data_IF_024473130278
#
_entry.id   IF_024473130278
#
_cell.length_a   1.000
_cell.length_b   1.000
_cell.length_c   1.000
_cell.angle_alpha   90.00
_cell.angle_beta   90.00
_cell.angle_gamma   90.00
#
_symmetry.space_group_name_H-M   'P 1'
#
loop_
_entity.id
_entity.type
_entity.pdbx_description
1 polymer ?
#
# COMPACT_ATOMS: atom_id res chain seq x y z
N UNK A 1 -10.92 24.09 -36.74
CA UNK A 1 -10.71 24.68 -35.92
C UNK A 1 -10.08 24.17 -34.59
N UNK A 2 -9.12 23.55 -34.41
CA UNK A 2 -8.63 23.14 -33.01
C UNK A 2 -9.15 23.67 -31.92
N UNK A 3 -10.02 23.15 -31.43
CA UNK A 3 -10.63 23.28 -30.14
C UNK A 3 -9.75 23.99 -28.69
N UNK A 4 -9.21 24.88 -28.40
CA UNK A 4 -8.27 24.93 -27.49
C UNK A 4 -8.64 24.17 -26.14
N UNK A 5 -8.04 22.46 -26.12
CA UNK A 5 -8.01 21.80 -24.89
C UNK A 5 -7.73 23.28 -23.41
N UNK A 6 -8.47 22.87 -22.73
CA UNK A 6 -8.62 23.23 -21.77
C UNK A 6 -7.51 23.12 -20.84
N UNK A 7 -7.11 24.18 -20.05
CA UNK A 7 -5.63 23.44 -18.80
C UNK A 7 -6.48 22.47 -17.66
N UNK A 8 -5.48 21.46 -17.69
CA UNK A 8 -5.99 20.70 -16.54
C UNK A 8 -5.80 21.10 -15.64
N UNK A 9 -6.83 20.67 -14.43
CA UNK A 9 -6.72 20.80 -13.13
C UNK A 9 -5.21 20.22 -12.46
N UNK A 10 -4.40 20.82 -11.03
CA UNK A 10 -3.80 20.29 -10.97
C UNK A 10 -3.77 18.95 -10.11
N UNK A 11 -5.13 18.37 -10.00
CA UNK A 11 -5.60 17.40 -9.13
C UNK A 11 -5.76 16.26 -10.22
N UNK A 12 -5.59 15.92 -11.15
CA UNK A 12 -5.84 15.33 -12.14
C UNK A 12 -5.74 13.65 -11.60
N UNK A 13 -7.06 13.26 -11.98
CA UNK A 13 -7.57 12.10 -11.39
C UNK A 13 -7.59 10.51 -12.59
N UNK A 14 -6.90 9.92 -12.12
CA UNK A 14 -6.75 7.92 -12.87
C UNK A 14 -7.30 7.30 -12.36
N UNK A 15 -8.09 7.03 -13.05
CA UNK A 15 -9.10 5.37 -13.13
C UNK A 15 -8.20 4.29 -13.31
N UNK A 16 -8.76 3.36 -12.02
CA UNK A 16 -7.86 2.46 -12.87
C UNK A 16 -9.23 1.35 -12.98
N UNK A 17 -8.70 0.56 -14.55
CA UNK A 17 -10.18 -0.55 -14.79
C UNK A 17 -9.59 -1.58 -14.74
N UNK A 18 -10.21 -2.69 -14.56
CA UNK A 18 -9.86 -4.27 -14.63
C UNK A 18 -11.01 -4.94 -16.07
N UNK A 19 -10.21 -4.84 -17.18
CA UNK A 19 -10.84 -5.50 -18.18
C UNK A 19 -10.88 -7.43 -18.00
N UNK A 20 -12.31 -7.76 -17.80
CA UNK A 20 -12.40 -9.30 -17.40
C UNK A 20 -13.13 -10.02 -19.24
N UNK A 21 -11.89 -9.98 -19.83
CA UNK A 21 -12.04 -10.51 -21.00
C UNK A 21 -12.00 -12.31 -20.93
N UNK A 22 -13.18 -12.82 -21.53
CA UNK A 22 -13.32 -13.90 -21.46
C UNK A 22 -11.98 -14.87 -22.10
N UNK A 23 -11.34 -14.21 -22.84
CA UNK A 23 -10.26 -14.36 -23.52
C UNK A 23 -8.80 -14.48 -23.11
N UNK A 24 -9.19 -14.15 -21.54
CA UNK A 24 -8.05 -14.35 -20.74
C UNK A 24 -7.67 -15.22 -20.56
N UNK A 25 -6.65 -16.28 -20.39
CA UNK A 25 -6.19 -17.64 -20.03
C UNK A 25 -6.51 -17.55 -18.47
N UNK A 26 -7.65 -18.36 -18.06
CA UNK A 26 -7.78 -18.47 -16.96
C UNK A 26 -7.13 -20.08 -16.59
N UNK A 27 -6.22 -20.15 -17.09
CA UNK A 27 -5.47 -21.23 -17.21
C UNK A 27 -4.02 -21.53 -16.78
N UNK A 28 -3.73 -20.32 -15.89
CA UNK A 28 -2.56 -20.18 -15.27
C UNK A 28 -2.80 -20.89 -13.56
N UNK A 29 -2.00 -21.74 -13.67
CA UNK A 29 -2.04 -22.36 -12.35
C UNK A 29 -1.39 -21.50 -11.14
N UNK A 30 -1.82 -20.41 -10.87
CA UNK A 30 -1.61 -19.35 -10.13
C UNK A 30 -2.29 -19.48 -8.33
N UNK A 31 -1.77 -19.50 -6.72
CA UNK A 31 -2.18 -20.01 -5.84
C UNK A 31 -3.16 -19.10 -6.00
N UNK A 32 -3.27 -17.47 -6.19
CA UNK A 32 -4.13 -16.76 -6.15
C UNK A 32 -4.76 -16.56 -7.25
N UNK A 33 -6.37 -16.37 -7.78
CA UNK A 33 -6.56 -15.98 -8.98
C UNK A 33 -6.17 -14.66 -9.53
N UNK A 34 -5.49 -14.02 -10.50
CA UNK A 34 -5.10 -13.29 -11.63
C UNK A 34 -5.82 -12.31 -11.15
N UNK A 35 -6.91 -11.79 -10.61
CA UNK A 35 -7.80 -10.75 -10.96
C UNK A 35 -7.91 -9.99 -9.37
N UNK A 36 -7.81 -11.20 -8.18
CA UNK A 36 -7.51 -10.65 -7.07
C UNK A 36 -5.67 -10.20 -6.69
N UNK A 37 -5.16 -10.60 -7.52
CA UNK A 37 -3.67 -10.48 -7.64
C UNK A 37 -3.39 -8.22 -8.00
N UNK A 38 -4.32 -8.58 -9.04
CA UNK A 38 -4.13 -7.50 -9.64
C UNK A 38 -4.40 -6.19 -8.82
N UNK A 39 -5.92 -6.61 -8.18
CA UNK A 39 -6.76 -5.56 -7.60
C UNK A 39 -5.95 -5.15 -6.45
N UNK A 40 -5.02 -6.40 -5.69
CA UNK A 40 -4.27 -6.27 -4.63
C UNK A 40 -2.77 -5.36 -4.56
N UNK A 41 -2.32 -5.20 -6.18
CA UNK A 41 -1.40 -4.33 -6.28
C UNK A 41 -1.83 -3.28 -6.70
N UNK A 42 -2.92 -2.87 -7.38
CA UNK A 42 -3.28 -1.26 -7.13
C UNK A 42 -4.11 -0.82 -6.07
N UNK A 43 -4.17 -1.72 -4.92
CA UNK A 43 -4.69 -1.01 -3.55
C UNK A 43 -3.30 -0.38 -2.64
N UNK A 44 -1.75 -0.42 -3.03
CA UNK A 44 -1.05 -0.48 -2.56
C UNK A 44 -0.98 1.19 -2.40
N UNK A 45 -1.24 1.76 -3.89
CA UNK A 45 -0.83 3.07 -3.96
C UNK A 45 -2.43 3.80 -4.76
N UNK A 46 -3.12 3.12 -4.97
CA UNK A 46 -4.70 3.52 -5.20
C UNK A 46 -5.71 3.24 -4.38
N UNK A 47 -6.33 4.47 -3.86
CA UNK A 47 -7.48 4.98 -2.68
C UNK A 47 -9.01 5.03 -3.48
N UNK A 48 -8.94 5.18 -4.97
CA UNK A 48 -10.33 5.32 -5.81
C UNK A 48 -10.56 4.39 -6.40
N UNK A 49 -12.15 4.11 -7.12
CA UNK A 49 -13.03 3.26 -6.82
C UNK A 49 -11.87 2.43 -8.48
N UNK A 50 -11.80 1.07 -8.12
CA UNK A 50 -11.44 0.52 -9.33
C UNK A 50 -12.34 -0.34 -10.29
N UNK A 51 -12.62 0.32 -11.41
CA UNK A 51 -14.08 -0.31 -12.42
C UNK A 51 -13.55 -1.62 -13.19
N UNK A 52 -14.31 -2.78 -12.86
CA UNK A 52 -14.25 -4.19 -13.30
C UNK A 52 -15.54 -4.05 -14.05
N UNK A 53 -15.07 -4.63 -15.84
CA UNK A 53 -16.35 -4.95 -16.65
C UNK A 53 -15.45 -5.88 -17.59
N UNK A 54 -16.47 -6.80 -17.98
CA UNK A 54 -15.78 -7.22 -19.32
C UNK A 54 -16.25 -6.68 -20.94
N UNK A 55 -16.47 -5.22 -20.62
CA UNK A 55 -16.77 -4.61 -21.98
C UNK A 55 -16.05 -3.03 -21.34
N UNK A 56 -14.75 -2.68 -22.17
CA UNK A 56 -13.95 -1.70 -22.08
C UNK A 56 -14.83 -0.60 -22.29
N UNK A 57 -15.52 -0.05 -22.82
CA UNK A 57 -16.02 1.13 -23.38
C UNK A 57 -17.37 1.13 -22.18
N UNK A 58 -17.87 0.24 -21.19
CA UNK A 58 -18.29 1.12 -19.94
C UNK A 58 -17.26 1.03 -19.03
N UNK A 59 -15.89 0.29 -18.98
CA UNK A 59 -15.03 1.22 -17.86
C UNK A 59 -14.53 2.52 -17.94
N UNK A 60 -14.52 3.14 -19.36
CA UNK A 60 -14.19 4.34 -20.18
C UNK A 60 -15.44 5.29 -20.05
N UNK A 61 -16.57 4.58 -19.59
CA UNK A 61 -17.79 5.76 -19.58
C UNK A 61 -17.65 6.06 -18.14
N UNK A 62 -17.64 5.00 -17.26
CA UNK A 62 -17.87 5.09 -15.84
C UNK A 62 -16.98 5.91 -15.69
N UNK A 63 -15.18 5.93 -15.85
CA UNK A 63 -14.36 6.86 -15.61
C UNK A 63 -14.46 7.68 -16.01
N UNK A 64 -14.89 8.35 -17.16
CA UNK A 64 -15.23 9.96 -17.69
C UNK A 64 -16.94 10.26 -16.91
N UNK A 65 -17.57 9.30 -17.03
CA UNK A 65 -18.66 9.79 -16.11
C UNK A 65 -18.39 10.34 -14.38
N UNK A 66 -17.10 9.49 -13.91
CA UNK A 66 -16.77 9.88 -12.68
C UNK A 66 -15.40 11.13 -12.48
N UNK A 67 -15.64 11.89 -13.56
CA UNK A 67 -14.56 12.71 -14.07
C UNK A 67 -13.08 12.64 -13.88
N UNK A 68 -12.98 11.47 -14.41
CA UNK A 68 -11.57 11.19 -14.25
C UNK A 68 -11.34 11.70 -15.94
N UNK A 69 -9.59 12.09 -15.81
CA UNK A 69 -9.18 12.94 -16.92
C UNK A 69 -8.45 11.55 -17.97
N UNK A 70 -7.64 10.12 -17.13
CA UNK A 70 -6.98 8.97 -17.42
C UNK A 70 -7.68 8.26 -17.33
N UNK A 71 -7.81 6.98 -17.80
CA UNK A 71 -7.90 5.24 -17.68
C UNK A 71 -6.66 4.62 -17.70
N UNK A 72 -6.29 3.66 -16.75
CA UNK A 72 -5.45 2.47 -17.42
C UNK A 72 -6.54 1.32 -16.71
N UNK A 73 -6.24 0.86 -17.95
CA UNK A 73 -7.54 -0.41 -18.25
C UNK A 73 -6.23 -1.74 -17.73
N UNK A 74 -6.45 -2.47 -17.00
CA UNK A 74 -5.46 -3.78 -17.22
C UNK A 74 -6.38 -5.03 -17.39
N UNK A 75 -5.47 -5.99 -17.79
CA UNK A 75 -6.07 -7.41 -17.74
C UNK A 75 -5.85 -7.64 -16.46
N UNK A 76 -6.42 -9.20 -15.81
CA UNK A 76 -6.16 -9.98 -14.72
C UNK A 76 -4.56 -10.35 -15.34
N UNK A 77 -4.05 -10.65 -13.98
CA UNK A 77 -2.50 -10.51 -13.67
C UNK A 77 -1.64 -9.73 -13.61
N UNK A 78 -1.92 -8.24 -14.62
CA UNK A 78 -1.26 -7.21 -14.91
C UNK A 78 -0.82 -6.37 -13.29
N UNK A 79 0.20 -5.95 -12.55
CA UNK A 79 0.51 -5.41 -11.67
C UNK A 79 1.42 -4.30 -11.61
N UNK A 80 1.25 -3.08 -11.11
CA UNK A 80 1.83 -2.09 -11.24
C UNK A 80 3.08 -2.38 -9.39
N UNK A 81 4.51 -2.91 -10.47
CA UNK A 81 5.60 -2.54 -9.36
C UNK A 81 6.20 -1.54 -9.12
N UNK A 82 5.32 -0.65 -8.28
CA UNK A 82 5.87 0.46 -7.77
C UNK A 82 6.95 0.30 -6.34
N UNK A 83 8.10 0.52 -6.63
CA UNK A 83 9.31 0.33 -5.15
C UNK A 83 9.31 1.49 -4.75
N UNK A 84 9.16 1.26 -3.36
CA UNK A 84 9.30 2.69 -2.26
C UNK A 84 10.77 3.67 -3.06
N UNK A 85 10.83 4.63 -3.08
CA UNK A 85 11.90 5.52 -3.52
C UNK A 85 11.76 6.79 -2.63
N UNK A 86 13.26 6.99 -1.89
CA UNK A 86 13.58 8.46 -1.32
C UNK A 86 12.72 9.63 -2.13
N UNK A 87 11.84 10.57 -1.29
CA UNK A 87 11.87 11.70 -1.84
C UNK A 87 12.65 12.44 -2.68
N UNK A 88 13.49 12.86 -2.16
CA UNK A 88 14.84 13.78 -2.81
C UNK A 88 15.53 12.98 -3.98
N UNK A 89 15.08 11.60 -4.44
CA UNK A 89 15.71 10.75 -5.43
C UNK A 89 15.16 11.48 -6.35
N UNK A 90 13.81 12.83 -6.61
CA UNK A 90 13.03 13.12 -7.56
C UNK A 90 12.98 11.90 -8.83
N UNK A 91 12.10 10.65 -8.56
CA UNK A 91 11.64 10.01 -8.82
C UNK A 91 10.31 10.10 -9.56
N UNK A 92 10.09 9.91 -10.65
CA UNK A 92 8.24 10.22 -10.67
C UNK A 92 7.60 9.29 -10.41
N UNK A 93 6.60 8.95 -9.65
CA UNK A 93 5.68 8.30 -9.55
C UNK A 93 5.11 7.87 -10.68
N UNK A 94 4.51 6.57 -10.37
CA UNK A 94 3.55 6.33 -11.34
C UNK A 94 2.40 7.24 -12.10
N UNK A 95 1.94 7.98 -11.36
CA UNK A 95 0.57 8.55 -11.42
C UNK A 95 1.33 10.37 -12.76
N UNK A 96 2.15 10.44 -11.49
CA UNK A 96 3.16 11.53 -12.48
C UNK A 96 3.60 11.35 -13.69
N UNK A 97 3.81 10.06 -14.20
CA UNK A 97 4.36 9.84 -15.45
C UNK A 97 3.07 9.99 -16.07
N UNK A 98 2.42 9.07 -16.36
CA UNK A 98 1.11 9.03 -16.66
C UNK A 98 0.32 10.93 -17.16
N UNK A 99 0.43 11.28 -16.15
CA UNK A 99 0.09 12.60 -16.53
C UNK A 99 1.05 13.71 -17.49
N UNK A 100 2.37 13.85 -17.16
CA UNK A 100 3.69 13.89 -17.59
C UNK A 100 3.10 13.54 -19.34
N UNK A 101 3.22 12.02 -19.50
CA UNK A 101 3.03 12.16 -20.92
C UNK A 101 1.52 12.20 -21.62
N UNK A 102 0.04 12.37 -20.75
CA UNK A 102 -0.73 12.94 -21.58
C UNK A 102 -0.66 14.29 -21.69
N UNK A 103 0.08 14.69 -20.95
CA UNK A 103 0.58 16.61 -21.06
C UNK A 103 1.34 16.64 -22.43
N UNK A 104 1.54 16.26 -22.96
CA UNK A 104 2.63 16.33 -23.67
C UNK A 104 2.00 15.08 -25.53
N UNK A 105 0.91 14.64 -25.13
CA UNK A 105 0.18 13.61 -26.34
C UNK A 105 -1.07 14.21 -26.81
N UNK A 106 -1.26 13.58 -27.73
CA UNK A 106 -2.70 13.66 -28.46
C UNK A 106 -3.33 12.84 -28.88
N UNK A 107 -2.87 11.48 -28.14
CA UNK A 107 -3.33 10.24 -28.50
C UNK A 107 -4.10 9.90 -27.50
N UNK A 108 -5.88 9.00 -28.34
CA UNK A 108 -6.22 8.83 -27.58
C UNK A 108 -6.19 7.29 -26.52
N UNK A 109 -5.36 6.38 -26.75
CA UNK A 109 -5.07 5.29 -26.40
C UNK A 109 -3.45 5.56 -26.55
N UNK A 110 -3.10 4.25 -25.95
CA UNK A 110 -0.95 4.49 -25.99
C UNK A 110 -1.68 2.85 -25.60
N UNK A 111 -0.38 1.98 -25.86
CA UNK A 111 -0.08 0.38 -25.58
C UNK A 111 1.09 0.38 -26.26
N UNK A 112 1.57 -0.99 -26.17
CA UNK A 112 2.77 -1.89 -25.73
C UNK A 112 2.32 -2.85 -26.90
N UNK A 113 2.88 -3.11 -28.12
CA UNK A 113 3.26 -3.77 -29.27
C UNK A 113 3.71 -5.15 -28.55
N UNK A 114 3.34 -6.83 -29.42
CA UNK A 114 3.89 -7.65 -29.19
C UNK A 114 3.80 -8.30 -30.56
N UNK A 115 4.86 -9.49 -30.75
CA UNK A 115 4.59 -10.31 -31.54
C UNK A 115 3.78 -11.63 -31.58
N UNK A 116 2.45 -11.86 -32.21
CA UNK A 116 2.15 -13.43 -32.30
C UNK A 116 2.30 -13.48 -33.67
N UNK A 117 2.68 -14.72 -33.90
CA UNK A 117 2.95 -15.53 -34.84
C UNK A 117 3.53 -14.78 -35.94
N UNK A 118 3.96 -14.12 -36.00
CA UNK A 118 4.68 -13.02 -37.13
C UNK A 118 3.91 -11.55 -37.48
N UNK A 119 3.10 -11.49 -36.56
CA UNK A 119 2.29 -10.56 -36.50
C UNK A 119 2.44 -9.78 -35.64
N UNK A 120 2.65 -8.23 -36.07
CA UNK A 120 2.79 -7.10 -34.67
C UNK A 120 1.71 -6.78 -33.96
N UNK A 121 0.90 -7.32 -32.69
CA UNK A 121 -0.60 -7.12 -32.38
C UNK A 121 -0.27 -5.80 -31.09
N UNK A 122 -1.54 -5.60 -30.81
CA UNK A 122 -1.24 -4.60 -29.29
C UNK A 122 -1.23 -5.23 -27.94
N UNK A 123 -0.54 -5.45 -27.08
CA UNK A 123 -0.15 -5.84 -26.15
C UNK A 123 -1.58 -5.49 -25.14
N UNK A 124 -2.51 -6.08 -25.03
CA UNK A 124 -3.75 -5.87 -24.43
C UNK A 124 -3.55 -5.99 -23.02
N UNK A 125 -2.43 -6.52 -22.43
CA UNK A 125 -2.26 -6.26 -21.01
C UNK A 125 -2.80 -5.58 -20.36
N UNK A 126 -2.37 -3.98 -20.91
CA UNK A 126 -2.87 -2.50 -20.13
C UNK A 126 -2.28 -1.92 -21.02
N UNK A 127 -3.66 -1.08 -21.10
CA UNK A 127 -4.05 -0.03 -21.90
C UNK A 127 -4.40 1.64 -21.12
N UNK A 128 -3.66 2.44 -21.60
CA UNK A 128 -3.72 4.00 -21.25
C UNK A 128 -4.44 4.55 -22.27
N UNK A 129 -5.52 5.41 -21.31
CA UNK A 129 -6.51 6.28 -22.01
C UNK A 129 -6.86 7.32 -21.65
N UNK A 130 -6.68 8.54 -22.93
CA UNK A 130 -6.60 10.32 -22.65
C UNK A 130 -8.47 9.99 -22.64
N UNK A 131 -9.22 10.24 -21.40
CA UNK A 131 -10.48 10.40 -21.31
C UNK A 131 -11.24 11.96 -21.98
N UNK A 132 -10.49 12.87 -22.19
CA UNK A 132 -10.78 13.99 -22.48
C UNK A 132 -10.65 13.57 -24.12
N UNK A 133 -9.76 13.13 -24.68
CA UNK A 133 -9.94 12.21 -26.52
C UNK A 133 -11.23 11.64 -26.47
N UNK A 134 -11.55 10.59 -25.44
CA UNK A 134 -12.27 9.89 -25.97
C UNK A 134 -14.06 10.53 -25.80
N UNK A 135 -14.31 10.90 -24.55
CA UNK A 135 -14.95 12.54 -24.53
C UNK A 135 -15.06 12.94 -26.09
N UNK A 136 -14.10 13.63 -26.74
CA UNK A 136 -14.52 14.10 -27.99
C UNK A 136 -14.92 13.25 -29.27
N UNK A 137 -14.19 12.21 -28.95
CA UNK A 137 -14.73 10.60 -29.83
C UNK A 137 -16.16 10.61 -29.74
N UNK A 138 -16.54 10.54 -28.69
CA UNK A 138 -18.60 10.50 -28.41
C UNK A 138 -18.82 12.08 -28.06
N UNK A 139 -18.29 12.84 -28.70
CA UNK A 139 -18.74 13.82 -29.41
C UNK A 139 -19.02 14.31 -30.99
N UNK A 140 -18.30 13.67 -31.39
CA UNK A 140 -18.37 13.41 -33.02
C UNK A 140 -18.91 12.32 -33.85
N UNK A 141 -18.88 11.30 -33.01
CA UNK A 141 -19.09 9.92 -33.69
C UNK A 141 -20.30 9.36 -31.84
N UNK A 142 -21.26 9.72 -31.82
CA UNK A 142 -21.85 9.19 -30.49
C UNK A 142 -22.45 7.33 -30.39
N UNK A 143 -22.25 7.22 -31.51
CA UNK A 143 -22.11 5.48 -31.62
C UNK A 143 -20.96 4.50 -31.50
N UNK A 144 -19.89 5.22 -31.71
CA UNK A 144 -18.70 4.75 -31.72
C UNK A 144 -18.35 4.05 -30.50
N UNK A 145 -18.59 2.88 -30.43
CA UNK A 145 -17.99 1.73 -28.72
C UNK A 145 -16.36 1.46 -28.87
N UNK A 146 -15.92 1.69 -27.88
CA UNK A 146 -14.67 1.27 -27.90
C UNK A 146 -14.50 -0.34 -27.17
N UNK A 147 -14.72 -1.38 -28.51
CA UNK A 147 -14.67 -2.76 -27.80
C UNK A 147 -13.69 -3.30 -27.71
N UNK A 148 -13.30 -4.71 -27.88
CA UNK A 148 -12.18 -5.56 -27.95
C UNK A 148 -12.21 -5.75 -29.18
N UNK A 149 -13.06 -5.76 -29.70
CA UNK A 149 -12.68 -6.15 -31.57
C UNK A 149 -12.56 -4.82 -32.17
N UNK A 150 -12.97 -3.69 -31.88
CA UNK A 150 -12.45 -2.55 -32.26
C UNK A 150 -10.76 -2.00 -32.08
N UNK A 151 -10.40 -2.19 -30.76
CA UNK A 151 -9.13 -2.12 -30.21
C UNK A 151 -7.64 -3.61 -31.18
N UNK A 152 -8.15 -4.32 -31.59
CA UNK A 152 -7.79 -5.41 -31.90
C UNK A 152 -7.70 -5.08 -33.88
N UNK A 153 -8.72 -3.88 -34.18
CA UNK A 153 -8.56 -3.60 -35.79
C UNK A 153 -7.10 -2.60 -35.80
N UNK A 154 -6.95 -2.08 -34.42
CA UNK A 154 -6.43 -0.42 -34.62
C UNK A 154 -4.99 -1.30 -35.33
N UNK A 155 -4.11 -0.41 -36.22
CA UNK A 155 -3.20 -0.52 -36.98
C UNK A 155 -2.13 -0.58 -35.67
N UNK A 156 -1.39 -1.32 -34.88
CA UNK A 156 -0.03 -0.93 -34.07
C UNK A 156 0.69 -0.23 -34.43
N UNK A 157 1.20 0.37 -35.77
CA UNK A 157 2.02 0.98 -36.09
C UNK A 157 1.28 3.08 -35.90
N UNK A 158 0.03 2.84 -35.78
CA UNK A 158 -0.33 4.36 -35.60
C UNK A 158 -0.47 4.62 -33.66
N UNK A 159 -0.78 3.54 -33.03
CA UNK A 159 -0.43 3.29 -31.72
C UNK A 159 0.83 4.02 -31.30
N UNK A 160 0.77 5.37 -30.12
CA UNK A 160 2.20 4.93 -29.44
C UNK A 160 2.19 4.44 -28.49
N UNK A 161 3.49 3.99 -28.17
CA UNK A 161 4.31 2.51 -27.35
C UNK A 161 3.82 3.32 -25.78
N UNK A 162 3.80 3.00 -24.84
CA UNK A 162 3.75 3.28 -23.57
C UNK A 162 5.40 3.85 -23.22
N UNK A 163 5.01 4.80 -22.63
CA UNK A 163 6.56 5.70 -21.92
C UNK A 163 7.34 4.22 -21.32
N UNK A 164 8.68 4.07 -21.91
CA UNK A 164 9.90 3.27 -21.32
C UNK A 164 9.23 3.26 -19.52
N UNK A 165 9.37 4.40 -18.82
CA UNK A 165 9.29 4.46 -17.59
C UNK A 165 8.08 3.88 -16.92
N UNK A 166 7.06 3.80 -17.88
CA UNK A 166 5.64 3.27 -17.51
C UNK A 166 5.97 1.89 -17.83
N UNK A 167 6.66 1.31 -18.88
CA UNK A 167 6.85 -0.06 -19.12
C UNK A 167 7.37 -0.72 -18.27
N UNK A 168 8.66 -0.30 -17.23
CA UNK A 168 9.40 -0.91 -16.45
C UNK A 168 8.25 -0.86 -15.37
N UNK A 169 7.62 -0.28 -14.65
CA UNK A 169 6.94 -0.50 -14.11
C UNK A 169 5.90 -1.59 -13.94
N UNK A 170 5.36 -2.17 -14.93
CA UNK A 170 3.94 -2.86 -15.10
C UNK A 170 4.66 -3.96 -15.17
N UNK A 171 4.33 -5.56 -14.86
CA UNK A 171 4.46 -6.93 -14.69
C UNK A 171 3.60 -7.82 -14.76
N UNK A 172 3.42 -8.49 -15.73
CA UNK A 172 2.52 -9.61 -15.97
C UNK A 172 2.73 -10.61 -15.48
N UNK A 173 2.06 -10.89 -14.39
CA UNK A 173 2.20 -12.28 -13.86
C UNK A 173 1.85 -13.89 -14.32
N UNK A 174 0.80 -13.59 -15.61
CA UNK A 174 0.31 -14.25 -16.31
C UNK A 174 1.76 -14.73 -17.48
N UNK A 175 1.93 -13.66 -17.57
CA UNK A 175 3.16 -13.97 -18.88
C UNK A 175 4.55 -13.55 -18.42
N UNK A 176 5.40 -13.87 -18.35
CA UNK A 176 6.73 -13.28 -17.45
C UNK A 176 7.53 -13.73 -18.55
N UNK A 177 7.77 -12.79 -19.61
CA UNK A 177 8.87 -12.79 -20.59
C UNK A 177 9.64 -11.47 -20.81
N UNK A 178 9.70 -10.34 -20.23
CA UNK A 178 10.21 -9.14 -19.95
C UNK A 178 11.62 -9.94 -18.76
N UNK A 179 12.70 -8.72 -18.54
CA UNK A 179 13.41 -9.25 -17.68
C UNK A 179 13.37 -8.15 -16.34
N UNK A 180 12.24 -7.00 -16.43
CA UNK A 180 12.14 -6.31 -15.21
C UNK A 180 11.43 -7.64 -15.06
N UNK A 181 10.16 -8.44 -15.38
CA UNK A 181 9.38 -9.28 -14.58
C UNK A 181 10.19 -10.38 -14.01
N UNK A 182 11.21 -10.82 -14.73
CA UNK A 182 12.15 -12.12 -13.58
C UNK A 182 12.76 -10.93 -12.61
N UNK A 183 13.07 -9.92 -12.52
CA UNK A 183 13.59 -8.99 -11.22
C UNK A 183 12.64 -8.71 -10.16
N UNK A 184 11.35 -8.67 -10.67
CA UNK A 184 9.97 -8.58 -9.73
C UNK A 184 10.34 -10.37 -9.05
N UNK A 185 10.15 -11.01 -9.91
CA UNK A 185 9.77 -12.62 -9.40
C UNK A 185 11.06 -12.85 -8.32
N UNK A 186 12.14 -12.71 -8.85
CA UNK A 186 13.30 -12.69 -7.77
C UNK A 186 13.24 -11.88 -6.09
N UNK A 187 12.53 -11.05 -6.44
CA UNK A 187 12.21 -10.04 -5.20
C UNK A 187 11.58 -10.61 -4.16
N UNK A 188 10.40 -11.01 -4.99
CA UNK A 188 9.04 -11.66 -4.27
C UNK A 188 9.14 -13.09 -3.83
N UNK A 189 10.10 -13.69 -4.48
CA UNK A 189 10.85 -15.07 -3.77
C UNK A 189 11.57 -14.81 -2.70
N UNK A 190 12.34 -13.76 -3.00
CA UNK A 190 13.21 -12.97 -1.28
C UNK A 190 12.39 -12.67 -0.47
N UNK A 191 11.56 -11.85 -0.51
CA UNK A 191 10.53 -11.03 0.06
C UNK A 191 9.46 -12.66 0.89
N UNK A 192 8.84 -13.57 0.27
CA UNK A 192 8.61 -15.01 0.40
C UNK A 192 8.79 -15.39 1.78
N UNK A 193 10.70 -16.01 1.05
CA UNK A 193 11.44 -16.45 1.78
C UNK A 193 11.74 -16.33 3.40
N UNK A 194 12.79 -14.73 3.50
CA UNK A 194 13.41 -14.08 4.44
C UNK A 194 12.13 -13.22 5.02
N UNK A 195 10.79 -12.89 4.36
CA UNK A 195 9.79 -11.71 5.50
C UNK A 195 9.70 -12.24 6.36
N UNK A 196 10.03 -13.71 7.28
CA UNK A 196 9.93 -13.94 8.39
C UNK A 196 10.83 -13.00 9.44
N UNK A 197 12.16 -12.76 8.81
CA UNK A 197 13.16 -12.38 9.45
C UNK A 197 13.05 -10.90 9.01
N UNK A 198 11.70 -9.95 8.09
CA UNK A 198 11.59 -9.27 8.21
C UNK A 198 11.93 -7.56 9.19
N UNK A 199 12.77 -6.64 8.78
CA UNK A 199 12.99 -5.59 9.93
C UNK A 199 12.57 -3.97 9.10
N UNK A 200 11.59 -3.57 9.93
CA UNK A 200 11.47 -2.13 9.43
C UNK A 200 12.21 -1.23 9.88
N UNK A 201 13.49 -0.98 10.28
CA UNK A 201 14.65 -0.05 10.94
C UNK A 201 14.30 1.45 10.22
N UNK A 202 13.64 1.35 9.20
CA UNK A 202 13.31 3.24 8.70
C UNK A 202 11.91 3.53 8.17
N UNK A 203 11.17 2.52 9.18
CA UNK A 203 9.69 2.80 8.86
C UNK A 203 9.21 4.11 8.91
N UNK A 204 9.47 5.22 8.41
CA UNK A 204 9.08 6.62 9.10
C UNK A 204 7.91 6.98 7.53
N UNK A 205 6.80 6.67 8.39
CA UNK A 205 5.21 6.72 8.12
C UNK A 205 4.64 7.94 7.85
N UNK A 206 4.11 8.44 7.12
CA UNK A 206 3.61 9.87 8.01
C UNK A 206 2.59 9.57 9.37
N UNK A 207 2.09 10.78 9.87
CA UNK A 207 1.91 10.76 11.00
C UNK A 207 0.28 11.54 11.36
N UNK A 208 -0.20 11.60 9.68
CA UNK A 208 -1.67 12.22 9.53
C UNK A 208 -2.86 11.68 9.93
N UNK A 209 -2.85 10.27 10.69
CA UNK A 209 -3.71 8.97 10.40
C UNK A 209 -3.57 9.67 12.31
N UNK A 210 -2.56 10.16 12.57
CA UNK A 210 -2.67 9.70 14.28
C UNK A 210 -3.14 11.45 14.95
N UNK A 211 -4.16 11.42 14.94
CA UNK A 211 -5.22 12.65 15.21
C UNK A 211 -4.77 12.78 16.97
N UNK A 212 -4.57 14.49 17.42
CA UNK A 212 -4.30 14.78 18.55
C UNK A 212 -5.18 14.41 19.81
N UNK A 213 -5.00 14.11 21.02
CA UNK A 213 -6.37 13.28 22.14
C UNK A 213 -7.14 14.64 22.20
N UNK A 214 -8.71 14.02 22.14
CA UNK A 214 -9.34 14.62 22.38
C UNK A 214 -9.34 15.52 24.07
N UNK A 215 -9.55 16.60 24.35
CA UNK A 215 -9.49 16.83 25.74
C UNK A 215 -9.78 16.04 26.89
N UNK A 216 -11.32 15.40 26.48
CA UNK A 216 -12.16 14.44 27.59
C UNK A 216 -11.33 12.93 27.26
N UNK A 217 -10.51 12.30 26.14
CA UNK A 217 -10.25 11.28 26.40
C UNK A 217 -9.31 10.89 27.80
N UNK A 218 -8.89 9.54 27.77
CA UNK A 218 -8.05 9.25 29.48
C UNK A 218 -6.74 9.30 28.55
N UNK A 219 -5.57 9.17 29.35
CA UNK A 219 -4.51 8.78 28.57
C UNK A 219 -3.62 7.35 28.16
N UNK A 220 -2.97 7.04 27.29
CA UNK A 220 -3.04 5.42 27.51
C UNK A 220 -2.55 4.66 28.28
N UNK A 221 -3.50 3.74 28.84
CA UNK A 221 -3.16 2.73 30.02
C UNK A 221 -2.47 1.70 29.75
N UNK A 222 -2.36 1.10 27.84
CA UNK A 222 -2.06 -0.03 27.17
C UNK A 222 -2.06 0.21 25.88
N UNK A 223 -0.66 0.23 25.10
CA UNK A 223 -0.36 0.51 23.61
C UNK A 223 -0.14 -0.89 23.49
N UNK A 224 -0.75 -1.30 22.53
CA UNK A 224 -0.25 -2.94 21.58
C UNK A 224 0.31 -2.52 20.37
N UNK A 225 1.17 -2.55 19.67
CA UNK A 225 2.19 -2.40 18.75
C UNK A 225 3.05 -3.38 18.11
N UNK A 226 3.24 -3.04 16.61
CA UNK A 226 4.13 -3.72 15.85
C UNK A 226 5.16 -2.96 15.88
N UNK A 227 6.52 -3.96 15.72
CA UNK A 227 7.65 -3.24 16.51
C UNK A 227 8.55 -2.36 15.13
N UNK A 228 7.60 -2.11 14.43
CA UNK A 228 8.11 -1.03 13.73
C UNK A 228 8.61 0.53 13.34
N UNK A 229 9.00 1.19 13.12
CA UNK A 229 9.12 2.79 13.15
C UNK A 229 9.26 3.06 14.86
N UNK A 230 8.77 4.93 14.33
CA UNK A 230 8.72 5.88 15.75
C UNK A 230 6.94 5.82 16.22
N UNK A 231 5.93 5.80 15.11
CA UNK A 231 4.68 5.55 15.54
C UNK A 231 4.07 4.86 16.67
N UNK A 232 4.40 3.71 17.36
CA UNK A 232 4.48 3.73 18.63
C UNK A 232 4.31 4.60 19.99
N UNK A 233 5.45 5.47 19.63
CA UNK A 233 6.16 6.65 20.38
C UNK A 233 4.93 7.83 19.86
N UNK A 234 4.55 8.09 18.99
CA UNK A 234 3.94 9.08 18.06
C UNK A 234 2.25 8.88 18.66
N UNK A 235 1.97 7.80 18.87
CA UNK A 235 0.61 7.59 19.18
C UNK A 235 0.65 7.85 20.85
N UNK A 236 1.43 7.50 21.78
CA UNK A 236 2.36 7.52 23.02
C UNK A 236 2.12 9.17 22.62
N UNK A 237 2.96 9.90 22.46
CA UNK A 237 2.80 11.95 22.15
C UNK A 237 1.66 12.28 22.44
N UNK A 238 1.01 11.69 21.19
CA UNK A 238 -0.61 12.81 20.65
C UNK A 238 -1.62 12.49 21.58
N UNK A 239 -1.79 10.94 22.36
CA UNK A 239 -2.63 10.48 23.50
C UNK A 239 -2.06 10.95 24.88
N UNK A 240 -1.09 11.11 25.06
CA UNK A 240 -0.79 11.24 26.44
C UNK A 240 -0.71 9.80 26.94
N UNK A 241 0.70 9.96 27.93
CA UNK A 241 1.23 8.53 28.70
C UNK A 241 1.56 8.68 30.13
N UNK A 242 1.62 8.11 30.54
CA UNK A 242 2.83 8.08 32.19
C UNK A 242 3.18 6.83 32.42
N UNK A 243 3.99 6.70 33.85
CA UNK A 243 4.79 5.66 33.89
C UNK A 243 3.45 4.37 34.15
N UNK A 244 2.86 4.39 34.38
CA UNK A 244 1.36 3.28 34.83
C UNK A 244 1.01 3.02 33.03
N UNK A 245 1.43 3.71 32.02
CA UNK A 245 1.48 2.89 30.77
C UNK A 245 2.17 2.19 30.29
N UNK A 246 1.33 0.41 29.86
CA UNK A 246 1.95 -0.51 29.51
C UNK A 246 2.17 -0.43 28.08
N UNK A 247 3.17 -1.08 27.62
CA UNK A 247 3.74 -1.01 26.06
C UNK A 247 3.71 -2.67 25.95
N UNK A 248 3.09 -3.21 24.55
CA UNK A 248 3.32 -4.33 24.53
C UNK A 248 3.76 -4.54 22.87
N UNK A 249 4.68 -4.63 22.50
CA UNK A 249 5.65 -4.81 21.37
C UNK A 249 5.20 -6.43 20.95
N UNK A 250 3.77 -6.36 19.98
CA UNK A 250 3.79 -7.77 18.76
C UNK A 250 4.49 -7.52 17.44
N UNK A 251 5.63 -9.10 16.99
CA UNK A 251 5.89 -8.87 15.51
C UNK A 251 5.52 -10.28 15.14
N UNK A 252 5.57 -10.93 14.28
CA UNK A 252 5.72 -12.08 12.86
C UNK A 252 7.19 -12.41 13.12
N UNK A 253 8.12 -11.40 12.98
CA UNK A 253 9.39 -11.38 12.78
C UNK A 253 10.21 -11.14 14.51
N UNK A 254 10.83 -12.54 14.61
CA UNK A 254 11.66 -12.01 15.74
C UNK A 254 12.69 -11.61 16.00
N UNK A 255 13.38 -11.42 14.90
CA UNK A 255 14.35 -10.28 14.34
C UNK A 255 13.80 -8.93 15.02
N UNK A 256 12.85 -8.64 14.29
CA UNK A 256 12.21 -7.01 14.70
C UNK A 256 11.95 -6.83 16.39
N UNK A 257 11.66 -7.80 16.59
CA UNK A 257 11.15 -7.58 17.88
C UNK A 257 12.97 -7.43 18.90
N UNK A 258 13.87 -8.67 18.58
CA UNK A 258 14.64 -8.02 19.07
C UNK A 258 15.67 -7.27 19.05
N UNK A 259 15.37 -6.27 17.83
CA UNK A 259 16.16 -5.21 17.25
C UNK A 259 15.68 -4.17 17.91
N UNK A 260 13.90 -4.11 18.57
CA UNK A 260 13.23 -3.25 19.54
C UNK A 260 13.83 -3.39 20.37
N UNK A 261 13.67 -4.24 21.26
CA UNK A 261 14.25 -4.63 22.52
C UNK A 261 15.20 -3.75 22.62
N UNK A 262 16.76 -4.09 21.64
CA UNK A 262 18.04 -3.30 22.13
C UNK A 262 18.21 -2.10 21.81
N UNK A 263 16.96 -1.85 21.03
CA UNK A 263 16.97 0.04 20.61
C UNK A 263 16.44 0.52 22.02
N UNK A 264 15.28 0.07 22.67
CA UNK A 264 14.75 0.33 23.77
C UNK A 264 15.71 0.33 25.47
N UNK A 265 16.29 -0.98 24.99
CA UNK A 265 18.06 -1.00 26.43
C UNK A 265 19.00 0.11 26.07
N UNK A 266 19.26 0.02 24.76
CA UNK A 266 20.67 0.73 24.53
C UNK A 266 20.54 1.97 23.96
N UNK A 267 19.85 2.23 23.20
CA UNK A 267 19.64 3.63 22.56
C UNK A 267 18.92 4.74 23.31
N UNK A 268 19.89 5.95 23.45
CA UNK A 268 19.34 7.23 24.08
C UNK A 268 18.35 8.35 22.89
N UNK A 269 18.08 7.93 22.57
CA UNK A 269 17.50 8.84 21.15
C UNK A 269 17.88 9.38 20.49
N UNK A 270 19.53 9.64 20.43
CA UNK A 270 20.29 10.82 20.32
C UNK A 270 21.20 10.04 18.63
N UNK A 271 21.48 10.63 17.96
CA UNK A 271 21.85 10.16 16.70
C UNK A 271 21.13 8.62 16.23
N UNK A 272 20.47 9.03 15.49
CA UNK A 272 19.51 7.63 15.13
C UNK A 272 20.40 6.46 13.91
N UNK A 273 21.06 7.77 12.84
CA UNK A 273 21.78 7.14 11.61
C UNK A 273 22.84 6.13 12.36
N UNK A 274 23.66 6.66 13.30
CA UNK A 274 25.03 6.32 14.00
C UNK A 274 24.34 4.41 14.63
N UNK A 275 23.34 4.30 15.36
CA UNK A 275 22.39 3.08 15.59
C UNK A 275 22.33 2.23 14.90
N UNK A 276 21.44 3.00 13.86
CA UNK A 276 21.24 1.83 12.75
C UNK A 276 22.36 1.25 12.24
N UNK A 277 23.68 2.37 12.25
CA UNK A 277 25.09 1.33 11.69
C UNK A 277 25.54 -0.05 12.20
N UNK A 278 25.20 0.59 13.83
CA UNK A 278 25.65 -0.24 14.96
C UNK A 278 24.51 -1.65 15.26
N UNK A 279 22.99 -1.13 14.51
CA UNK A 279 22.41 -2.67 14.11
C UNK A 279 23.14 -3.35 12.72
N UNK A 280 23.10 -2.43 11.68
CA UNK A 280 23.15 -3.51 10.45
C UNK A 280 24.70 -4.42 11.12
N UNK A 281 25.74 -3.61 11.82
CA UNK A 281 26.99 -4.10 11.66
C UNK A 281 26.72 -5.64 12.36
N UNK A 282 25.69 -5.45 13.68
CA UNK A 282 25.50 -6.71 14.67
C UNK A 282 24.49 -7.99 13.72
N UNK A 283 23.89 -7.10 13.31
CA UNK A 283 22.81 -7.77 12.95
C UNK A 283 22.62 -8.12 11.24
N UNK A 284 23.85 -9.03 10.32
CA UNK A 284 24.12 -8.52 9.40
C UNK A 284 23.04 -9.33 8.14
N UNK A 285 22.57 -9.03 7.38
CA UNK A 285 22.07 -9.23 6.09
C UNK A 285 21.90 -10.90 5.64
N UNK A 286 22.76 -11.68 5.87
CA UNK A 286 22.48 -12.57 5.41
C UNK A 286 21.31 -13.27 6.57
N UNK A 287 20.85 -13.08 7.87
CA UNK A 287 20.56 -13.35 8.95
C UNK A 287 19.21 -12.49 9.17
N UNK A 288 19.53 -11.23 9.13
CA UNK A 288 18.53 -10.23 8.77
C UNK A 288 18.10 -9.80 7.33
N UNK A 289 16.69 -9.66 7.00
CA UNK A 289 15.76 -9.41 6.12
C UNK A 289 15.46 -7.73 6.35
N UNK A 290 16.91 -6.61 5.66
CA UNK A 290 16.16 -5.20 5.68
C UNK A 290 14.92 -4.71 4.93
N UNK A 291 13.71 -4.30 5.56
CA UNK A 291 12.99 -3.90 4.62
C UNK A 291 13.77 -1.88 3.94
N UNK A 292 14.05 -2.20 2.55
CA UNK A 292 14.48 -1.30 2.33
C UNK A 292 13.73 -0.44 1.42
N UNK A 293 14.49 0.65 0.88
CA UNK A 293 13.38 1.30 -0.23
C UNK A 293 14.53 1.15 -1.34
N UNK A 294 13.69 0.83 -3.08
CA UNK A 294 14.62 0.85 -3.77
C UNK A 294 14.61 -0.86 -4.02
N UNK A 295 13.96 -1.98 -2.77
CA UNK A 295 15.13 -2.91 -3.19
C UNK A 295 16.44 -2.98 -2.61
N UNK A 296 16.93 -1.99 -1.99
CA UNK A 296 18.40 -2.47 -1.98
C UNK A 296 18.76 -3.41 -0.82
N UNK A 297 20.30 -3.79 -1.00
CA UNK A 297 20.49 -4.02 0.55
C UNK A 297 21.47 -3.50 1.28
N UNK A 298 21.90 -3.86 2.49
CA UNK A 298 22.26 -3.03 3.83
C UNK A 298 23.59 -2.47 2.88
N UNK A 299 24.44 -3.03 1.96
CA UNK A 299 25.70 -2.72 1.54
C UNK A 299 25.28 -1.76 0.46
N UNK A 300 24.31 -1.74 0.10
CA UNK A 300 23.97 -0.58 -0.67
C UNK A 300 23.56 0.75 -0.26
N UNK A 301 22.98 1.12 1.11
CA UNK A 301 22.77 2.14 1.66
C UNK A 301 23.80 3.13 1.57
N UNK A 302 23.23 4.19 1.10
CA UNK A 302 24.44 5.98 1.25
C UNK A 302 23.55 6.28 2.98
N UNK A 303 24.00 5.94 3.72
CA UNK A 303 24.30 6.33 5.12
C UNK A 303 23.66 8.24 4.77
N UNK A 304 24.18 8.93 3.80
CA UNK A 304 23.40 9.80 3.58
C UNK A 304 22.08 10.45 3.65
N UNK A 305 21.39 9.59 3.28
CA UNK A 305 20.31 9.56 3.04
C UNK A 305 19.00 8.64 4.31
N UNK A 306 19.90 7.55 5.04
CA UNK A 306 19.57 7.74 6.60
C UNK A 306 19.65 9.35 7.14
N UNK A 307 20.83 9.88 7.07
CA UNK A 307 21.10 11.02 8.20
C UNK A 307 19.71 12.24 7.64
N UNK A 308 19.36 12.51 6.36
CA UNK A 308 18.25 13.27 5.86
C UNK A 308 17.12 13.12 6.06
N UNK A 309 17.07 11.21 6.07
CA UNK A 309 15.49 11.08 6.56
C UNK A 309 14.98 10.88 8.03
N UNK A 310 16.46 10.54 8.92
CA UNK A 310 16.39 11.25 10.45
C UNK A 310 16.09 12.76 10.83
N UNK A 311 16.33 13.86 9.95
CA UNK A 311 16.66 15.02 9.99
C UNK A 311 15.11 15.50 9.57
N UNK A 312 14.44 14.63 8.63
CA UNK A 312 12.93 15.48 8.31
C UNK A 312 12.15 14.49 9.51
N UNK A 313 12.17 13.41 10.30
CA UNK A 313 11.87 12.73 11.15
C UNK A 313 11.77 13.75 12.76
N UNK A 314 12.67 14.17 12.97
CA UNK A 314 13.04 15.13 13.66
C UNK A 314 12.08 16.26 13.44
N UNK A 315 11.64 16.71 12.54
CA UNK A 315 10.80 18.22 12.38
C UNK A 315 9.74 17.81 12.99
N UNK A 316 8.94 16.20 12.73
CA UNK A 316 7.31 16.01 13.14
C UNK A 316 7.71 15.96 15.41
N UNK A 317 8.83 16.22 15.42
CA UNK A 317 8.93 16.01 17.02
C UNK A 317 8.88 17.35 17.54
N UNK A 318 9.51 18.68 16.57
CA UNK A 318 9.88 19.46 17.58
C UNK A 318 11.24 19.57 17.63
N UNK A 319 12.05 18.83 16.61
CA UNK A 319 13.34 18.66 17.09
C UNK A 319 14.00 17.72 17.97
N UNK A 320 15.49 17.51 17.62
CA UNK A 320 16.02 16.47 18.39
C UNK A 320 15.88 15.90 20.21
N UNK A 321 16.42 17.32 20.58
CA UNK A 321 15.94 16.90 22.23
C UNK A 321 14.52 16.96 22.64
N UNK A 322 13.34 17.53 22.06
CA UNK A 322 11.86 17.17 22.41
C UNK A 322 11.82 15.39 21.92
N UNK A 323 12.47 14.47 20.84
CA UNK A 323 12.31 13.88 20.71
C UNK A 323 13.31 12.48 21.50
N UNK A 324 14.12 13.40 22.56
CA UNK A 324 14.89 12.37 23.33
C UNK A 324 14.64 12.32 24.51
N UNK A 325 13.70 13.86 24.58
CA UNK A 325 13.14 13.29 26.19
C UNK A 325 11.79 12.48 26.04
N UNK A 326 11.35 12.28 25.22
CA UNK A 326 9.89 11.43 24.61
C UNK A 326 10.25 10.17 24.60
N UNK A 327 11.39 9.84 24.04
CA UNK A 327 11.87 8.39 23.92
C UNK A 327 12.41 7.68 24.93
N UNK A 328 13.19 8.68 26.01
CA UNK A 328 13.70 8.59 27.10
C UNK A 328 12.58 7.99 28.29
N UNK A 329 11.39 8.85 28.07
CA UNK A 329 10.27 8.72 29.07
C UNK A 329 9.49 7.48 28.84
N UNK A 330 9.72 7.03 27.55
CA UNK A 330 8.94 6.21 26.70
C UNK A 330 9.74 4.56 27.14
N UNK A 331 11.21 4.75 26.93
CA UNK A 331 11.81 3.64 27.61
C UNK A 331 11.98 3.13 29.08
N UNK A 332 11.28 4.15 29.67
CA UNK A 332 10.94 4.03 31.61
C UNK A 332 9.82 3.27 31.54
N UNK A 333 8.97 3.00 30.51
CA UNK A 333 7.76 2.20 30.51
C UNK A 333 7.98 0.40 30.70
N UNK A 334 6.38 0.47 31.71
CA UNK A 334 6.36 -1.33 31.39
C UNK A 334 6.17 -1.97 30.12
N UNK A 335 7.67 -2.37 28.95
CA UNK A 335 7.02 -3.12 27.98
C UNK A 335 7.74 -4.66 27.80
N UNK A 336 6.84 -5.33 27.37
CA UNK A 336 6.62 -6.39 27.04
C UNK A 336 6.72 -6.75 25.58
N UNK A 337 7.57 -7.74 25.33
CA UNK A 337 7.55 -8.49 23.42
C UNK A 337 6.88 -9.46 23.77
N UNK A 338 6.17 -10.11 22.54
CA UNK A 338 5.68 -10.89 21.86
C UNK A 338 5.41 -11.50 20.18
N UNK A 339 6.17 -12.67 20.22
CA UNK A 339 6.25 -12.96 18.74
C UNK A 339 4.97 -13.45 18.07
N UNK A 340 3.97 -12.96 17.40
CA UNK A 340 2.61 -13.15 16.97
C UNK A 340 2.24 -12.82 15.69
N UNK A 341 2.28 -14.04 14.70
CA UNK A 341 1.47 -13.13 13.32
C UNK A 341 -0.29 -13.20 13.92
N UNK A 342 -0.62 -11.97 13.26
CA UNK A 342 -1.65 -11.56 13.75
C UNK A 342 -2.71 -12.15 12.51
N UNK A 343 -2.01 -12.29 11.69
CA UNK A 343 -2.83 -13.15 10.36
C UNK A 343 -3.05 -14.43 10.76
N UNK A 344 -2.62 -15.05 11.23
CA UNK A 344 -2.33 -16.78 10.94
C UNK A 344 -3.21 -17.25 12.73
N UNK A 345 -2.65 -16.46 14.00
CA UNK A 345 -2.74 -17.08 15.19
C UNK A 345 -2.58 -15.53 15.86
N UNK A 346 -3.89 -14.96 15.99
CA UNK A 346 -4.14 -13.18 16.93
C UNK A 346 -3.96 -13.66 18.80
N UNK A 347 -3.95 -15.04 18.97
CA UNK A 347 -4.25 -15.29 19.98
C UNK A 347 -3.70 -14.68 21.00
N UNK A 348 -1.72 -14.59 21.49
CA UNK A 348 -1.05 -14.00 22.04
C UNK A 348 -1.41 -12.39 22.47
N UNK A 349 -1.71 -11.41 21.25
CA UNK A 349 -2.07 -10.30 21.48
C UNK A 349 -3.52 -10.11 22.13
N UNK A 350 -4.89 -10.95 21.58
CA UNK A 350 -6.00 -10.98 22.17
C UNK A 350 -5.71 -11.51 23.68
N UNK A 351 -4.65 -12.16 24.47
CA UNK A 351 -4.61 -12.20 25.37
C UNK A 351 -4.53 -11.16 26.44
N UNK A 352 -3.81 -10.16 25.81
CA UNK A 352 -3.22 -9.54 26.58
C UNK A 352 -4.00 -8.09 26.29
N UNK A 353 -5.27 -7.85 25.79
CA UNK A 353 -6.11 -6.60 25.50
C UNK A 353 -7.14 -7.19 26.39
N UNK A 354 -7.90 -5.83 27.40
CA UNK A 354 -8.43 -5.02 28.32
C UNK A 354 -9.13 -4.50 27.76
N UNK A 355 -10.46 -4.40 28.32
CA UNK A 355 -11.41 -3.77 27.85
C UNK A 355 -11.63 -2.20 28.45
N UNK A 356 -10.49 -1.68 28.27
CA UNK A 356 -10.78 -0.47 28.49
C UNK A 356 -10.48 0.82 27.35
N UNK A 357 -11.01 1.90 27.44
CA UNK A 357 -11.01 2.90 26.97
C UNK A 357 -9.38 3.78 26.52
N UNK A 358 -8.31 3.19 27.32
CA UNK A 358 -7.34 3.89 27.44
C UNK A 358 -6.16 3.01 26.71
N UNK A 359 -6.92 1.85 26.01
CA UNK A 359 -6.44 0.68 25.26
C UNK A 359 -6.34 1.11 23.65
N UNK A 360 -5.03 0.92 23.38
CA UNK A 360 -4.73 1.24 21.65
C UNK A 360 -4.11 0.10 21.13
N UNK A 361 -4.81 -0.33 20.15
CA UNK A 361 -3.93 -1.39 19.28
C UNK A 361 -4.08 -0.90 18.20
N UNK A 362 -2.66 -0.99 17.31
CA UNK A 362 -1.95 -0.42 16.68
C UNK A 362 -1.22 -1.60 15.41
N UNK A 363 -1.90 -2.29 14.42
CA UNK A 363 -1.14 -3.60 13.68
C UNK A 363 -0.06 -3.25 12.33
N UNK A 364 -0.24 -1.76 11.70
CA UNK A 364 0.47 -1.02 10.54
C UNK A 364 -0.90 -1.85 9.37
N UNK A 365 -0.03 -2.56 8.23
CA UNK A 365 -1.01 -3.15 7.23
C UNK A 365 -0.73 -4.64 7.55
N UNK A 366 -0.56 -5.52 8.91
CA UNK A 366 -0.35 -6.79 8.38
C UNK A 366 -1.00 -7.39 7.81
N UNK A 367 -2.41 -7.08 7.67
CA UNK A 367 -3.21 -7.99 6.81
C UNK A 367 -3.06 -8.12 4.53
N UNK A 368 -2.61 -6.68 4.69
CA UNK A 368 -2.18 -6.50 3.46
C UNK A 368 -0.37 -5.79 2.93
N UNK A 369 0.20 -7.02 3.55
CA UNK A 369 1.58 -7.43 3.15
C UNK A 369 2.07 -8.14 1.60
N UNK A 370 3.04 -8.05 0.80
CA UNK A 370 3.58 -8.75 -0.22
C UNK A 370 2.92 -10.33 -0.03
N UNK A 371 3.15 -10.76 0.87
CA UNK A 371 2.83 -12.13 1.41
C UNK A 371 1.42 -12.13 1.96
N UNK A 372 0.87 -12.18 2.29
CA UNK A 372 -0.09 -11.77 2.56
C UNK A 372 -0.89 -11.74 1.23
N UNK A 373 -0.87 -11.02 0.11
CA UNK A 373 -1.39 -10.70 -1.22
C UNK A 373 -0.65 -11.72 -2.33
N UNK A 374 0.40 -12.34 -1.88
CA UNK A 374 0.14 -13.07 -3.31
C UNK A 374 0.04 -14.48 -2.55
N UNK A 375 -0.01 -14.85 -1.03
CA UNK A 375 -0.38 -16.07 -0.85
C UNK A 375 -2.03 -16.13 -0.64
N UNK A 376 -2.88 -15.35 -0.38
CA UNK A 376 -4.10 -15.30 -0.01
C UNK A 376 -4.93 -14.98 -1.47
N UNK A 377 -5.99 -15.43 -1.16
CA UNK A 377 -7.18 -14.73 -2.00
C UNK A 377 -7.98 -13.33 -1.14
N UNK A 378 -8.35 -12.59 -1.92
CA UNK A 378 -9.36 -11.07 -1.26
C UNK A 378 -10.14 -12.01 -0.43
N UNK A 379 -11.04 -12.64 -0.34
CA UNK A 379 -11.83 -13.72 0.20
C UNK A 379 -11.14 -13.97 1.71
N UNK A 380 -10.13 -14.74 1.41
CA UNK A 380 -9.23 -14.96 2.49
C UNK A 380 -8.92 -14.18 3.25
N UNK A 381 -8.18 -12.87 2.87
CA UNK A 381 -7.80 -12.07 3.67
C UNK A 381 -8.76 -11.44 4.18
N UNK A 382 -9.44 -10.82 3.59
CA UNK A 382 -11.26 -10.72 4.23
C UNK A 382 -11.40 -10.82 5.54
N UNK A 383 -11.71 -12.69 5.34
CA UNK A 383 -12.60 -13.75 6.19
C UNK A 383 -11.49 -13.80 8.04
N UNK A 384 -9.87 -13.71 7.17
CA UNK A 384 -8.69 -13.35 8.69
C UNK A 384 -8.85 -12.09 9.44
N UNK A 385 -9.28 -10.78 8.57
CA UNK A 385 -9.39 -9.80 8.98
C UNK A 385 -11.04 -9.71 9.53
N UNK A 386 -11.93 -10.18 9.23
CA UNK A 386 -13.45 -10.14 10.26
C UNK A 386 -12.94 -11.11 11.31
N UNK A 387 -12.15 -11.70 11.36
CA UNK A 387 -12.10 -13.01 12.44
C UNK A 387 -11.21 -12.22 13.60
N UNK A 388 -10.40 -11.08 13.12
CA UNK A 388 -9.64 -10.52 14.40
C UNK A 388 -10.02 -9.25 14.67
N UNK A 389 -11.23 -8.81 13.94
CA UNK A 389 -11.91 -7.24 14.86
C UNK A 389 -13.29 -7.78 15.29
N UNK A 390 -13.43 -9.14 15.16
CA UNK A 390 -15.12 -9.67 15.85
C UNK A 390 -14.48 -10.35 17.06
N UNK A 391 -12.85 -10.64 17.15
CA UNK A 391 -12.25 -11.21 18.38
C UNK A 391 -12.02 -9.87 19.16
N UNK A 392 -11.61 -9.16 18.76
CA UNK A 392 -11.24 -7.58 19.46
C UNK A 392 -12.35 -7.30 19.91
N UNK A 393 -13.55 -7.04 19.24
CA UNK A 393 -14.63 -6.20 19.75
C UNK A 393 -15.41 -7.10 20.73
N UNK A 394 -15.70 -8.65 20.58
CA UNK A 394 -15.88 -8.94 21.68
C UNK A 394 -14.87 -9.30 22.81
N UNK A 395 -13.96 -9.35 22.72
CA UNK A 395 -12.99 -9.31 24.33
C UNK A 395 -12.58 -7.24 24.93
N UNK A 396 -12.22 -6.86 23.70
CA UNK A 396 -12.10 -5.51 24.61
C UNK A 396 -12.59 -4.15 23.54
N UNK A 397 -13.97 -4.45 23.59
CA UNK A 397 -15.13 -3.16 22.27
C UNK A 397 -14.74 -1.98 22.71
N UNK A 398 -14.01 -1.24 24.21
CA UNK A 398 -13.73 -0.25 23.89
C UNK A 398 -12.68 0.11 23.56
N UNK A 399 -11.45 -0.38 23.53
CA UNK A 399 -9.83 -0.09 22.73
C UNK A 399 -10.24 0.28 21.52
N UNK A 400 -9.12 1.46 21.45
CA UNK A 400 -9.15 2.38 20.16
C UNK A 400 -8.22 1.57 19.30
N UNK A 401 -8.41 1.34 17.89
CA UNK A 401 -7.88 0.18 16.69
C UNK A 401 -7.48 1.42 15.66
N UNK A 402 -5.73 1.22 15.51
CA UNK A 402 -5.30 2.27 14.27
C UNK A 402 -4.77 0.90 13.06
N UNK A 403 -4.67 0.81 12.21
CA UNK A 403 -3.99 -0.01 11.29
C UNK A 403 -4.64 -0.18 9.81
N UNK A 404 -4.48 -1.01 8.43
CA UNK A 404 -5.27 -0.95 7.78
C UNK A 404 -6.12 -2.43 7.82
N UNK A 405 -7.68 -2.69 6.66
CA UNK A 405 -7.45 -3.83 6.63
C UNK A 405 -7.51 -4.53 5.78
N UNK A 406 -7.80 -5.70 4.94
CA UNK A 406 -7.31 -6.69 4.04
C UNK A 406 -7.52 -6.06 2.68
N UNK A 407 -7.77 -4.94 2.47
CA UNK A 407 -7.69 -4.01 1.29
C UNK A 407 -6.91 -2.88 0.83
N UNK A 408 -6.05 -2.27 2.32
CA UNK A 408 -5.31 -1.43 2.20
C UNK A 408 -5.80 -0.26 2.91
N UNK A 409 -7.35 -0.41 3.32
CA UNK A 409 -8.43 0.94 3.33
C UNK A 409 -7.38 0.82 5.64
N UNK A 410 -7.61 2.38 5.65
CA UNK A 410 -7.21 2.82 7.11
C UNK A 410 -8.20 2.40 7.85
N UNK A 411 -7.65 2.08 8.67
CA UNK A 411 -8.18 1.82 10.43
C UNK A 411 -7.93 3.01 11.14
N UNK A 412 -8.28 3.96 11.46
CA UNK A 412 -8.18 5.09 12.46
C UNK A 412 -9.05 5.52 13.21
N UNK A 413 -8.32 5.92 14.75
CA UNK A 413 -9.73 5.96 15.94
C UNK A 413 -10.68 5.77 15.64
N UNK A 414 -10.43 4.22 15.76
CA UNK A 414 -12.25 4.04 15.84
C UNK A 414 -12.06 2.55 17.29
N UNK A 415 -13.27 2.54 18.14
CA UNK A 415 -13.80 2.02 18.76
C UNK A 415 -13.88 -0.13 17.91
N UNK A 416 -13.21 -0.94 19.11
CA UNK A 416 -13.60 -2.35 18.30
C UNK A 416 -15.09 -2.70 18.18
N UNK A 417 -15.77 -1.94 18.90
CA UNK A 417 -17.08 -2.49 18.73
C UNK A 417 -17.70 -1.86 17.59
N UNK A 418 -17.69 -0.67 17.19
CA UNK A 418 -18.33 0.26 16.44
C UNK A 418 -17.34 -0.08 15.03
N UNK A 419 -16.19 -0.61 14.95
CA UNK A 419 -15.48 -1.03 13.40
C UNK A 419 -15.97 -2.37 13.53
N UNK A 420 -16.07 -3.54 13.79
CA UNK A 420 -17.06 -4.67 14.11
C UNK A 420 -17.99 -4.59 13.49
N UNK A 421 -18.71 -3.68 13.95
CA UNK A 421 -20.49 -2.85 13.49
C UNK A 421 -20.18 -2.73 12.11
N UNK A 422 -19.56 -1.43 11.78
CA UNK A 422 -19.46 -1.08 10.32
C UNK A 422 -19.02 -1.93 9.33
N UNK A 423 -18.08 -3.23 9.53
CA UNK A 423 -17.57 -4.34 8.85
C UNK A 423 -19.31 -4.63 8.10
N UNK A 424 -19.63 -5.45 9.73
CA UNK A 424 -20.98 -6.00 9.71
C UNK A 424 -22.08 -5.65 8.60
N UNK A 425 -22.02 -3.85 8.74
CA UNK A 425 -23.03 -3.36 7.63
C UNK A 425 -22.72 -3.37 6.39
N UNK A 426 -21.53 -3.38 5.92
CA UNK A 426 -21.26 -3.05 4.76
C UNK A 426 -21.42 -4.71 4.27
N UNK A 427 -20.96 -5.85 5.21
CA UNK A 427 -21.44 -6.85 4.31
C UNK A 427 -22.88 -6.84 3.96
N UNK A 428 -23.81 -7.09 4.03
CA UNK A 428 -25.17 -6.81 4.06
C UNK A 428 -25.68 -6.14 3.01
N UNK A 429 -24.73 -5.17 2.76
CA UNK A 429 -25.66 -4.17 1.47
C UNK A 429 -25.26 -4.82 0.20
N UNK A 430 -24.14 -5.30 -0.03
CA UNK A 430 -23.69 -6.51 -1.44
C UNK A 430 -23.06 -5.26 -2.62
N UNK A 431 -22.06 -5.90 -3.03
CA UNK A 431 -21.30 -5.32 -4.31
C UNK A 431 -20.69 -4.48 -4.57
N UNK A 432 -20.12 -4.50 -3.45
CA UNK A 432 -17.90 -3.89 -4.17
C UNK A 432 -17.31 -3.26 -3.39
N UNK A 433 -16.93 -3.91 -2.42
CA UNK A 433 -16.14 -3.91 -1.38
C UNK A 433 -14.52 -3.94 -1.74
N UNK A 434 -14.11 -4.48 -2.24
CA UNK A 434 -13.11 -5.05 -3.29
C UNK A 434 -12.83 -3.52 -4.14
N UNK A 435 -13.83 -3.38 -4.81
CA UNK A 435 -13.17 -1.69 -5.68
C UNK A 435 -13.51 -0.85 -4.77
N UNK A 436 -14.04 -0.43 -4.03
CA UNK A 436 -13.88 0.92 -3.67
C UNK A 436 -13.41 0.19 -2.01
N UNK A 437 -12.71 1.45 -1.18
CA UNK A 437 -12.13 1.50 0.01
C UNK A 437 -13.12 1.69 1.15
N UNK A 438 -13.25 0.92 2.33
CA UNK A 438 -14.14 1.06 3.23
C UNK A 438 -14.45 2.55 3.76
N UNK A 439 -13.68 3.24 3.72
CA UNK A 439 -13.48 4.99 3.72
C UNK A 439 -12.62 5.39 3.02
N UNK A 440 -13.25 6.99 2.37
CA UNK A 440 -12.47 8.08 1.83
C UNK A 440 -11.62 8.16 2.61
N UNK A 441 -10.37 7.78 2.50
CA UNK A 441 -9.33 8.42 3.58
C UNK A 441 -9.11 10.06 3.35
N UNK A 442 -8.92 10.68 4.33
CA UNK A 442 -8.70 12.31 4.20
C UNK A 442 -6.88 11.95 4.24
N UNK A 443 -6.38 10.71 4.33
CA UNK A 443 -4.70 10.75 4.38
C UNK A 443 -4.30 9.18 3.52
N UNK A 444 -3.45 10.07 2.05
CA UNK A 444 -2.92 9.69 1.32
C UNK A 444 -1.28 8.51 2.42
N UNK A 445 -1.75 7.39 3.02
CA UNK A 445 -0.83 6.50 3.02
C UNK A 445 0.47 6.14 2.13
N UNK A 446 1.84 7.62 1.54
CA UNK A 446 2.27 7.23 0.91
C UNK A 446 3.00 6.44 1.51
N UNK A 447 3.40 4.79 1.40
CA UNK A 447 4.74 4.16 1.29
C UNK A 447 5.89 4.76 1.01
#
# INVERSE_FOLDING_TARGET
>A
MAAQLTKRSPQQKIAYGLWLDDRAPDNVSHPVPLRDLTLSWLRFGYQGEVIESPQIDQILQRALTNGYDACVVFSPGVIINEVWKLPHWGCADFHQCVHTYFDQSDALICANTRQTNGRTELDTACLLFDLQHYAELLRTAPNTKVTSAWIMQLDPSQIPPLPDELVTKFVNVARPSKPHANAFFRSLDTQLQRGRNGVFLWNIEAYDDVAPQQPDSPPVSHLLCVAAGFKPLMLLARRGFDRHTKVTFFDYSQRALEIRQRMIRDWDGRDYPAFCRQVVSEYPGTDTFYQLWDGLNVEQIDWRDVDALWQAELQHWGGAERFAELWNAHRQLDIEFIHCDVVHDPSPVIARLNDDSGVILWWSNAFFTISSNWLLSIPQRRARFQHWISTIANHAPRSTLFGADHNNAPVNNISAAEHCQQIAHTVDTQLSDELKPYAKSVYNLRF
#
